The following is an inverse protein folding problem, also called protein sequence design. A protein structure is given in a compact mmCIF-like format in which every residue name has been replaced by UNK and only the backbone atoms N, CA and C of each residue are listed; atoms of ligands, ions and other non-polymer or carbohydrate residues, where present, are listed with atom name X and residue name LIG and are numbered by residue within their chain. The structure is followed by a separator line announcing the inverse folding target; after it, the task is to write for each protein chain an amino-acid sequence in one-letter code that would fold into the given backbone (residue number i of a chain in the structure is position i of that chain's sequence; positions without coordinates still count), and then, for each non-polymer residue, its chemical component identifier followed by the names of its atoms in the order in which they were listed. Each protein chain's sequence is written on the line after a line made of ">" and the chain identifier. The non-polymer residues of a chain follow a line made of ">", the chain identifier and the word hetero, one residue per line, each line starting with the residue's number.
data_IF_034279333966
#
_entry.id   IF_034279333966
#
_cell.length_a   1.000
_cell.length_b   1.000
_cell.length_c   1.000
_cell.angle_alpha   90.00
_cell.angle_beta   90.00
_cell.angle_gamma   90.00
#
_symmetry.space_group_name_H-M   'P 1'
#
loop_
_entity.id
_entity.type
_entity.pdbx_description
1 polymer ?
#
# COMPACT_ATOMS: atom_id res chain seq x y z
N UNK A 1 -4.29 -17.41 14.59
CA UNK A 1 -4.97 -16.54 13.92
C UNK A 1 -6.48 -15.81 14.78
N UNK A 2 -5.43 -14.79 15.33
CA UNK A 2 -6.44 -13.74 15.91
C UNK A 2 -7.24 -13.06 14.94
N UNK A 3 -8.28 -12.96 14.83
CA UNK A 3 -8.95 -11.77 14.11
C UNK A 3 -9.59 -11.15 14.90
N UNK A 4 -8.89 -9.47 14.86
CA UNK A 4 -9.36 -8.71 15.88
C UNK A 4 -10.73 -8.79 15.66
N UNK A 5 -11.92 -8.57 17.02
CA UNK A 5 -12.83 -8.30 17.34
C UNK A 5 -13.41 -6.81 16.25
N UNK A 6 -14.48 -6.62 16.49
CA UNK A 6 -15.39 -5.01 16.04
C UNK A 6 -14.50 -3.92 16.76
N UNK A 7 -14.65 -4.23 18.00
CA UNK A 7 -13.95 -3.02 19.27
C UNK A 7 -12.20 -3.03 18.78
N UNK A 8 -11.65 -3.69 18.86
CA UNK A 8 -10.28 -3.42 18.34
C UNK A 8 -10.17 -2.55 16.96
N UNK A 9 -11.19 -3.32 16.27
CA UNK A 9 -11.17 -1.76 14.95
C UNK A 9 -11.52 -0.64 15.00
N UNK A 10 -12.40 -0.34 15.88
CA UNK A 10 -12.89 0.79 16.21
C UNK A 10 -11.98 1.71 16.59
N UNK A 11 -11.10 0.73 17.88
CA UNK A 11 -10.04 1.37 18.67
C UNK A 11 -8.90 2.19 17.43
N UNK A 12 -8.71 1.00 16.46
CA UNK A 12 -7.07 1.22 15.48
C UNK A 12 -7.86 2.07 14.48
N UNK A 13 -9.08 2.91 14.33
CA UNK A 13 -9.63 3.37 13.63
C UNK A 13 -9.42 4.83 14.34
N UNK A 14 -10.28 5.10 15.18
CA UNK A 14 -9.85 6.24 16.52
C UNK A 14 -8.25 6.58 16.50
N UNK A 15 -7.33 5.89 16.18
CA UNK A 15 -5.93 6.06 16.67
C UNK A 15 -5.51 6.87 15.65
N UNK A 16 -5.90 5.68 14.42
CA UNK A 16 -5.60 6.31 13.02
C UNK A 16 -5.97 8.23 12.66
N UNK A 17 -7.18 7.85 12.89
CA UNK A 17 -8.48 9.45 13.14
C UNK A 17 -7.34 10.39 13.88
N UNK A 18 -7.13 10.14 14.77
CA UNK A 18 -6.57 11.11 16.04
C UNK A 18 -5.04 11.51 15.47
N UNK A 19 -4.19 10.48 14.83
CA UNK A 19 -2.90 10.92 14.34
C UNK A 19 -2.97 11.80 13.17
N UNK A 20 -3.92 11.78 12.22
CA UNK A 20 -4.27 12.36 10.90
C UNK A 20 -4.88 13.76 11.47
N UNK A 21 -5.39 13.68 12.49
CA UNK A 21 -6.21 15.29 12.98
C UNK A 21 -5.27 15.63 13.82
N UNK A 22 -4.01 15.08 14.45
CA UNK A 22 -3.25 16.12 14.94
C UNK A 22 -1.98 16.16 13.91
N UNK A 23 -1.92 16.25 13.13
CA UNK A 23 -0.99 16.68 11.47
C UNK A 23 -1.23 18.34 11.54
N UNK A 24 -0.48 18.97 11.93
CA UNK A 24 -0.10 20.25 12.25
C UNK A 24 0.22 20.89 10.32
N UNK A 25 -0.91 21.15 9.79
CA UNK A 25 -0.74 21.63 8.13
C UNK A 25 -0.22 22.97 8.15
N UNK A 26 -0.04 23.34 9.23
CA UNK A 26 0.63 25.01 8.64
C UNK A 26 1.94 25.09 8.83
N UNK A 27 2.76 23.68 9.65
CA UNK A 27 4.03 23.17 9.25
C UNK A 27 4.44 22.72 8.36
N UNK A 28 3.63 22.51 6.86
CA UNK A 28 3.91 21.39 6.01
C UNK A 28 3.44 22.04 4.56
N UNK A 29 4.44 21.56 3.71
CA UNK A 29 3.62 21.89 2.23
C UNK A 29 2.70 21.06 1.80
N UNK A 30 1.67 21.31 1.02
CA UNK A 30 0.55 20.05 0.60
C UNK A 30 0.77 18.72 0.22
N UNK A 31 1.77 18.91 -0.51
CA UNK A 31 2.25 17.30 -1.13
C UNK A 31 2.65 16.63 0.39
N UNK A 32 3.46 17.17 1.27
CA UNK A 32 3.93 16.55 2.79
C UNK A 32 2.64 16.23 3.23
N UNK A 33 1.89 16.91 3.88
CA UNK A 33 0.40 16.66 3.82
C UNK A 33 -0.22 15.22 3.29
N UNK A 34 -0.63 15.66 2.28
CA UNK A 34 -0.77 14.37 1.20
C UNK A 34 -0.63 13.16 1.06
N UNK A 35 1.58 12.77 1.24
CA UNK A 35 1.85 11.78 1.46
C UNK A 35 1.94 11.01 3.30
N UNK A 36 1.57 12.37 4.27
CA UNK A 36 1.45 11.64 5.68
C UNK A 36 0.17 11.17 5.56
N UNK A 37 -0.91 11.49 4.80
CA UNK A 37 -2.03 10.99 4.95
C UNK A 37 -2.32 9.85 3.90
N UNK A 38 -1.46 9.47 3.14
CA UNK A 38 -1.19 8.06 2.05
C UNK A 38 -0.62 6.91 2.95
N UNK A 39 0.35 7.48 4.20
CA UNK A 39 0.82 6.80 4.77
C UNK A 39 0.62 6.20 6.07
N UNK A 40 -0.82 6.76 6.72
CA UNK A 40 -1.32 6.63 7.78
C UNK A 40 -2.39 5.60 6.62
N UNK A 41 -3.17 5.80 6.06
CA UNK A 41 -4.04 4.88 5.42
C UNK A 41 -3.80 3.86 4.76
N UNK A 42 -2.45 3.58 4.26
CA UNK A 42 -1.74 2.59 3.92
C UNK A 42 -1.43 1.13 4.82
N UNK A 43 -1.07 2.00 6.04
CA UNK A 43 -0.41 1.30 7.51
C UNK A 43 -1.29 0.66 8.05
N UNK A 44 -2.56 1.14 8.09
CA UNK A 44 -4.27 1.22 8.33
C UNK A 44 -4.58 -0.17 7.71
N UNK A 45 -4.53 0.04 6.48
CA UNK A 45 -4.85 -1.03 5.49
C UNK A 45 -3.93 -2.17 5.58
N UNK A 46 -2.59 -2.28 5.70
CA UNK A 46 -1.57 -3.26 6.40
C UNK A 46 -1.98 -4.35 7.85
N UNK A 47 -2.28 -3.09 8.84
CA UNK A 47 -3.18 -3.66 9.95
C UNK A 47 -4.35 -4.56 9.74
N UNK A 48 -5.49 -4.03 8.22
CA UNK A 48 -6.38 -4.73 8.67
C UNK A 48 -6.12 -5.94 7.13
N UNK A 49 -5.44 -6.26 6.54
CA UNK A 49 -4.70 -7.10 5.71
C UNK A 49 -4.06 -8.27 6.48
N UNK A 50 -3.55 -7.85 7.77
CA UNK A 50 -2.73 -8.82 8.75
C UNK A 50 -3.76 -10.05 9.01
N UNK A 51 -3.16 -11.08 8.16
CA UNK A 51 -3.51 -12.27 8.13
C UNK A 51 -4.75 -12.69 6.97
N UNK A 52 -4.74 -11.86 6.42
CA UNK A 52 -5.77 -12.10 5.01
C UNK A 52 -4.47 -12.67 3.70
N UNK A 53 -5.18 -12.98 2.79
CA UNK A 53 -4.37 -13.84 1.60
C UNK A 53 -5.06 -12.07 0.83
N UNK A 54 -3.24 -11.63 0.21
CA UNK A 54 -3.96 -10.43 -0.67
C UNK A 54 -4.56 -11.05 -1.96
N UNK A 55 -5.70 -10.19 -2.35
CA UNK A 55 -6.28 -10.84 -3.21
C UNK A 55 -5.65 -10.57 -4.86
N UNK A 56 -4.44 -9.67 -4.80
CA UNK A 56 -3.72 -9.48 -5.95
C UNK A 56 -2.29 -9.48 -5.19
N UNK A 57 -1.10 -10.36 -6.12
CA UNK A 57 0.38 -10.05 -5.63
C UNK A 57 0.97 -9.43 -6.61
N UNK A 58 1.68 -8.34 -6.76
CA UNK A 58 2.44 -7.55 -7.66
C UNK A 58 3.66 -8.12 -7.77
N UNK A 59 4.69 -8.33 -8.63
CA UNK A 59 5.71 -8.43 -8.26
C UNK A 59 6.67 -8.13 -9.67
N UNK A 60 7.78 -7.68 -9.77
CA UNK A 60 8.45 -7.10 -11.14
C UNK A 60 8.47 -8.16 -12.17
N UNK A 61 7.75 -7.40 -13.41
CA UNK A 61 7.44 -8.10 -14.78
C UNK A 61 6.06 -9.51 -14.02
N UNK A 62 5.67 -9.83 -13.17
CA UNK A 62 4.50 -10.59 -12.96
C UNK A 62 3.24 -9.98 -12.21
N UNK A 63 2.08 -10.46 -12.04
CA UNK A 63 1.11 -10.00 -11.56
C UNK A 63 0.23 -11.33 -11.78
N UNK A 64 -0.12 -11.46 -10.37
CA UNK A 64 -0.58 -13.14 -9.56
C UNK A 64 -1.90 -12.25 -8.93
N UNK A 65 -3.30 -13.12 -9.45
CA UNK A 65 -4.51 -12.85 -8.97
C UNK A 65 -4.77 -14.39 -7.76
N UNK A 66 -4.89 -13.97 -6.41
CA UNK A 66 -4.81 -15.11 -5.43
C UNK A 66 -6.20 -15.25 -5.41
N UNK A 67 -7.40 -14.18 -5.70
CA UNK A 67 -9.00 -14.33 -5.62
C UNK A 67 -9.67 -14.85 -6.66
N UNK A 68 -10.71 -15.85 -6.21
CA UNK A 68 -10.96 -16.62 -7.30
C UNK A 68 -12.63 -15.65 -7.14
N UNK A 69 -12.48 -15.21 -8.83
CA UNK A 69 -13.80 -15.12 -9.18
C UNK A 69 -13.30 -12.80 -9.01
N UNK A 70 -11.81 -12.59 -8.82
CA UNK A 70 -11.92 -11.53 -8.70
C UNK A 70 -11.50 -11.12 -10.40
N UNK A 71 -12.64 -9.87 -10.49
CA UNK A 71 -12.65 -9.17 -12.15
C UNK A 71 -11.78 -7.87 -11.83
N UNK A 72 -10.88 -7.73 -12.33
CA UNK A 72 -10.48 -6.37 -12.87
C UNK A 72 -10.97 -5.66 -13.98
N UNK A 73 -11.28 -4.58 -14.01
CA UNK A 73 -11.26 -3.80 -15.50
C UNK A 73 -10.10 -3.47 -16.37
N UNK A 74 -10.65 -3.38 -17.35
CA UNK A 74 -9.13 -2.99 -17.81
C UNK A 74 -8.20 -1.81 -17.46
N UNK A 75 -9.16 -0.53 -17.13
CA UNK A 75 -8.34 0.32 -17.02
C UNK A 75 -7.30 0.07 -14.97
N UNK A 76 -7.87 -0.68 -14.36
CA UNK A 76 -7.53 -1.44 -13.04
C UNK A 76 -5.94 -2.28 -13.42
N UNK A 77 -6.26 -3.19 -14.70
CA UNK A 77 -5.37 -3.49 -15.23
C UNK A 77 -3.89 -3.10 -15.81
N UNK A 78 -4.30 -1.92 -15.80
CA UNK A 78 -3.28 -1.02 -16.75
C UNK A 78 -2.59 -0.20 -15.76
N UNK A 79 -2.79 0.17 -14.59
CA UNK A 79 -2.70 0.56 -13.19
C UNK A 79 -1.84 -0.39 -12.37
N UNK A 80 -2.09 -1.73 -12.71
CA UNK A 80 -1.41 -2.41 -11.83
C UNK A 80 0.10 -2.68 -12.78
N UNK A 81 -0.20 -3.05 -14.28
CA UNK A 81 0.61 -3.31 -15.08
C UNK A 81 1.78 -2.11 -14.91
N UNK A 82 1.33 -1.02 -15.04
CA UNK A 82 2.21 0.56 -14.80
C UNK A 82 3.15 0.41 -13.32
N UNK A 83 2.45 -0.18 -12.28
CA UNK A 83 2.85 -0.41 -11.11
C UNK A 83 4.06 -1.43 -10.99
N UNK A 84 4.07 -2.85 -12.17
CA UNK A 84 4.81 -3.93 -11.83
C UNK A 84 6.12 -3.50 -12.62
N UNK A 85 5.59 -2.83 -13.82
CA UNK A 85 6.99 -1.91 -14.40
C UNK A 85 7.60 -0.99 -13.86
N UNK A 86 7.13 0.25 -13.15
CA UNK A 86 7.64 1.03 -12.55
C UNK A 86 8.73 -0.28 -11.20
N UNK A 87 8.37 -1.04 -10.59
CA UNK A 87 9.03 -1.79 -9.79
C UNK A 87 10.33 -2.42 -10.01
N UNK A 88 10.21 -3.10 -11.49
CA UNK A 88 10.87 -3.71 -12.61
C UNK A 88 12.00 -2.27 -12.99
N UNK A 89 11.98 -1.49 -13.22
CA UNK A 89 13.23 -0.12 -13.03
C UNK A 89 13.62 0.26 -11.99
N UNK A 90 12.93 0.09 -10.67
CA UNK A 90 13.56 0.07 -9.73
C UNK A 90 14.60 -0.85 -9.16
N UNK A 91 14.02 -1.70 -9.63
CA UNK A 91 14.73 -3.08 -9.48
C UNK A 91 16.68 -3.35 -10.28
N UNK A 92 16.05 -2.96 -11.47
CA UNK A 92 17.12 -3.21 -12.33
C UNK A 92 17.92 -1.88 -12.06
N UNK A 93 17.48 -0.44 -11.26
CA UNK A 93 18.42 0.53 -11.23
C UNK A 93 19.40 -0.02 -9.92
N UNK A 94 18.45 -0.70 -8.86
CA UNK A 94 18.95 -1.26 -8.17
C UNK A 94 20.07 -2.45 -8.18
N UNK A 95 19.77 -3.01 -8.96
CA UNK A 95 21.33 -4.03 -9.45
C UNK A 95 22.11 -3.41 -9.99
N UNK A 96 21.99 -2.39 -10.89
CA UNK A 96 23.12 -1.96 -11.37
C UNK A 96 23.72 -0.74 -10.64
N UNK A 97 23.34 -0.47 -9.22
CA UNK A 97 24.45 0.17 -8.51
C UNK A 97 25.36 -0.89 -7.58
N UNK A 98 24.68 -2.45 -7.80
CA UNK A 98 25.60 -3.40 -6.93
C UNK A 98 26.13 -4.11 -7.87
N UNK A 99 26.30 -3.72 -9.03
CA UNK A 99 27.04 -4.47 -9.52
C UNK A 99 28.67 -4.10 -9.39
N UNK A 100 29.73 -4.66 -8.87
CA UNK A 100 31.28 -4.75 -8.38
C UNK A 100 32.02 -4.68 -9.98
N UNK A 101 32.93 -3.65 -9.94
CA UNK A 101 33.59 -3.46 -11.49
C UNK A 101 34.39 -5.49 -11.62
#
# INVERSE_FOLDING_TARGET
>A
MSMRTKAEWDRHALEIARGVAAIDRSKMKPVQFVDAVHHAIVGAMYVAADGARPAITIRPSELQLNAPGLALTDTECEVLRMIAERMRRVEEARRAEVAPC
#
